data_IF_605453836775
#
_entry.id   IF_605453836775
#
_cell.length_a   1.000
_cell.length_b   1.000
_cell.length_c   1.000
_cell.angle_alpha   90.00
_cell.angle_beta   90.00
_cell.angle_gamma   90.00
#
_symmetry.space_group_name_H-M   'P 1'
#
loop_
_entity.id
_entity.type
_entity.pdbx_description
1 polymer ?
#
# COMPACT_ATOMS: atom_id res chain seq x y z
N UNK A 1 -19.17 19.28 -2.94
CA UNK A 1 -17.47 18.78 -3.15
C UNK A 1 -17.29 17.91 -4.05
N UNK A 2 -18.62 16.76 -4.03
CA UNK A 2 -18.35 15.84 -4.41
C UNK A 2 -18.62 16.03 -6.60
N UNK A 3 -18.49 17.55 -6.71
CA UNK A 3 -18.57 17.94 -8.51
C UNK A 3 -17.30 18.24 -9.01
N UNK A 4 -16.16 18.60 -7.98
CA UNK A 4 -15.00 19.56 -8.44
C UNK A 4 -14.03 18.44 -9.36
N UNK A 5 -13.95 17.02 -8.66
CA UNK A 5 -12.96 16.13 -9.33
C UNK A 5 -13.17 15.08 -9.08
N UNK A 6 -13.59 13.78 -9.13
CA UNK A 6 -13.47 12.46 -9.03
C UNK A 6 -12.48 11.83 -8.48
N UNK A 7 -11.31 11.90 -8.77
CA UNK A 7 -9.87 11.96 -8.49
C UNK A 7 -9.49 12.29 -7.20
N UNK A 8 -9.79 13.73 -6.65
CA UNK A 8 -9.39 14.32 -5.51
C UNK A 8 -10.07 13.78 -4.43
N UNK A 9 -11.54 13.15 -4.57
CA UNK A 9 -12.50 12.52 -3.60
C UNK A 9 -12.13 11.23 -2.90
N UNK A 10 -11.04 10.57 -4.09
CA UNK A 10 -10.93 9.33 -3.52
C UNK A 10 -9.89 8.67 -3.05
N UNK A 11 -8.50 9.85 -3.53
CA UNK A 11 -7.14 8.92 -3.14
C UNK A 11 -6.53 9.48 -2.10
N UNK A 12 -7.06 10.89 -1.18
CA UNK A 12 -6.64 11.34 -0.22
C UNK A 12 -7.49 11.62 0.93
N UNK A 13 -8.72 11.68 1.05
CA UNK A 13 -9.52 11.40 1.99
C UNK A 13 -9.88 10.00 2.33
N UNK A 14 -10.03 9.13 1.60
CA UNK A 14 -10.29 7.90 1.83
C UNK A 14 -9.23 6.85 2.65
N UNK A 15 -8.28 7.56 2.05
CA UNK A 15 -6.65 6.48 2.23
C UNK A 15 -6.77 6.71 3.21
N UNK A 16 -7.00 7.53 3.76
CA UNK A 16 -6.60 8.63 5.38
C UNK A 16 -7.60 7.66 6.65
N UNK A 17 -9.09 7.32 5.75
CA UNK A 17 -9.96 6.50 6.85
C UNK A 17 -9.67 5.06 6.74
N UNK A 18 -9.22 4.38 5.58
CA UNK A 18 -8.47 3.21 5.49
C UNK A 18 -6.92 2.56 6.17
N UNK A 19 -6.14 3.83 5.79
CA UNK A 19 -4.91 3.68 6.84
C UNK A 19 -4.69 4.56 7.75
N UNK A 20 -4.44 4.12 8.53
CA UNK A 20 -4.05 4.95 9.62
C UNK A 20 -3.04 4.52 10.52
N UNK A 21 -1.87 5.87 11.21
CA UNK A 21 -0.89 5.60 11.77
C UNK A 21 -0.81 4.61 13.00
N UNK A 22 0.13 3.74 12.92
CA UNK A 22 0.57 3.05 14.14
C UNK A 22 1.26 3.34 15.13
N UNK A 23 1.74 3.64 16.56
CA UNK A 23 2.72 3.91 17.15
C UNK A 23 3.80 2.76 17.64
N UNK A 24 3.49 1.49 16.97
CA UNK A 24 4.39 0.80 17.13
C UNK A 24 5.14 0.34 15.71
N UNK A 25 4.43 -0.13 14.76
CA UNK A 25 4.90 -0.39 13.40
C UNK A 25 4.15 0.37 12.07
N UNK A 26 4.00 1.72 12.63
CA UNK A 26 4.10 2.66 11.84
C UNK A 26 3.02 2.97 10.76
N UNK A 27 2.24 2.02 10.38
CA UNK A 27 0.83 2.10 10.05
C UNK A 27 0.46 0.92 9.84
N UNK A 28 -1.22 1.30 9.80
CA UNK A 28 -1.70 -0.25 9.56
C UNK A 28 -3.24 0.06 8.68
N UNK A 29 -4.27 -0.96 8.06
CA UNK A 29 -5.30 -0.19 8.02
C UNK A 29 -6.29 -0.55 9.06
N UNK A 30 -7.35 0.29 8.73
CA UNK A 30 -8.62 0.74 9.96
C UNK A 30 -9.24 -0.44 9.74
N UNK A 31 -9.52 -0.86 11.40
CA UNK A 31 -10.36 -2.27 11.57
C UNK A 31 -11.68 -2.08 10.61
N UNK A 32 -12.85 -3.06 10.68
CA UNK A 32 -13.65 -2.93 9.76
C UNK A 32 -13.97 -2.14 9.03
N UNK A 33 -13.44 -1.91 7.91
CA UNK A 33 -13.14 -1.14 6.91
C UNK A 33 -14.49 -2.20 5.54
N UNK A 34 -15.55 -1.27 4.94
CA UNK A 34 -15.84 -1.68 3.87
C UNK A 34 -16.09 -0.75 3.03
N UNK A 35 -15.54 -0.86 1.84
CA UNK A 35 -15.43 0.80 1.00
C UNK A 35 -15.04 -0.15 -0.46
N UNK A 36 -15.89 0.75 -1.08
CA UNK A 36 -15.83 0.61 -2.82
C UNK A 36 -15.29 1.47 -3.34
N UNK A 37 -13.91 1.24 -3.63
CA UNK A 37 -12.69 2.14 -3.62
C UNK A 37 -12.39 2.04 -5.80
N UNK A 38 -12.48 3.15 -6.46
CA UNK A 38 -11.87 2.97 -7.62
C UNK A 38 -10.84 2.52 -7.91
N UNK A 39 -10.83 1.01 -9.23
CA UNK A 39 -9.57 1.45 -9.05
C UNK A 39 -8.68 1.63 -10.13
N UNK A 40 -7.71 2.09 -10.50
CA UNK A 40 -7.34 2.85 -11.11
C UNK A 40 -6.97 2.56 -12.88
N UNK A 41 -7.00 1.46 -12.99
CA UNK A 41 -6.90 0.39 -14.39
C UNK A 41 -8.42 -0.42 -14.30
N UNK A 42 -9.42 -0.90 -13.86
CA UNK A 42 -10.17 -1.45 -14.78
C UNK A 42 -12.03 -1.26 -14.00
N UNK A 43 -12.35 -0.38 -12.89
CA UNK A 43 -13.14 -0.57 -12.39
C UNK A 43 -13.51 -0.28 -10.94
N UNK A 44 -13.78 -0.53 -10.31
CA UNK A 44 -14.43 -0.79 -8.57
C UNK A 44 -13.99 -1.75 -8.13
N UNK A 45 -13.36 -1.88 -7.07
CA UNK A 45 -12.71 -2.84 -5.98
C UNK A 45 -13.64 -2.48 -4.80
N UNK A 46 -14.16 -3.93 -3.60
CA UNK A 46 -13.96 -3.62 -2.36
C UNK A 46 -12.63 -3.98 -1.79
N UNK A 47 -12.55 -2.34 -0.83
CA UNK A 47 -11.56 -2.55 0.33
C UNK A 47 -12.18 -3.12 1.91
N UNK A 48 -12.12 -4.47 2.04
CA UNK A 48 -12.74 -4.33 3.79
C UNK A 48 -11.85 -4.99 4.01
N UNK A 49 -11.93 -5.01 5.35
CA UNK A 49 -11.13 -5.33 6.89
C UNK A 49 -11.81 -5.93 8.04
N UNK A 50 -11.54 -6.77 8.27
CA UNK A 50 -12.16 -7.68 9.42
C UNK A 50 -11.53 -6.70 11.16
N UNK A 51 -12.01 -7.00 11.78
CA UNK A 51 -12.09 -6.92 13.52
C UNK A 51 -10.69 -6.43 13.58
N UNK A 52 -9.54 -7.52 13.00
CA UNK A 52 -8.06 -6.76 13.23
C UNK A 52 -7.54 -6.04 12.59
N UNK A 53 -8.23 -5.21 11.47
CA UNK A 53 -7.74 -4.39 10.63
C UNK A 53 -6.90 -5.20 9.50
N UNK A 54 -6.99 -6.60 9.20
CA UNK A 54 -6.56 -7.23 8.13
C UNK A 54 -7.13 -7.39 6.57
N UNK A 55 -6.98 -7.10 5.78
CA UNK A 55 -7.84 -7.31 4.55
C UNK A 55 -8.30 -8.57 4.23
N UNK A 56 -9.86 -8.48 4.62
CA UNK A 56 -10.55 -9.95 4.51
C UNK A 56 -11.80 -9.16 3.83
N UNK A 57 -12.92 -10.57 3.81
CA UNK A 57 -13.96 -10.33 3.17
C UNK A 57 -15.08 -9.51 4.27
N UNK A 58 -15.67 -8.68 3.61
CA UNK A 58 -16.73 -7.64 4.38
C UNK A 58 -17.10 -8.13 5.48
N UNK A 59 -17.59 -6.88 6.52
CA UNK A 59 -18.06 -7.64 8.01
C UNK A 59 -17.90 -8.92 8.47
N UNK A 60 -16.70 -8.84 8.50
CA UNK A 60 -16.03 -10.55 8.90
C UNK A 60 -15.87 -10.01 10.28
N UNK A 61 -16.16 -11.34 11.76
CA UNK A 61 -15.07 -11.08 12.74
C UNK A 61 -14.47 -12.49 12.29
N UNK A 62 -13.08 -12.00 13.00
CA UNK A 62 -12.38 -13.41 13.17
C UNK A 62 -11.96 -13.61 14.85
N UNK A 63 -11.13 -14.23 15.13
CA UNK A 63 -10.33 -14.53 16.47
C UNK A 63 -9.15 -14.08 15.85
N UNK A 64 -8.17 -14.47 17.16
CA UNK A 64 -6.24 -14.34 16.77
C UNK A 64 -5.91 -15.39 16.41
N UNK A 65 -6.51 -16.63 16.05
CA UNK A 65 -6.40 -17.72 16.09
C UNK A 65 -5.73 -18.17 14.02
N UNK A 66 -4.72 -18.12 13.73
CA UNK A 66 -4.49 -18.28 12.26
C UNK A 66 -3.83 -19.68 11.70
N UNK A 67 -4.02 -20.42 10.79
CA UNK A 67 -3.00 -21.09 10.79
C UNK A 67 -1.77 -20.72 9.93
N UNK A 68 -2.35 -19.62 9.17
CA UNK A 68 -1.32 -19.19 7.75
C UNK A 68 -1.77 -17.73 8.12
N UNK A 69 -0.15 -17.10 8.21
CA UNK A 69 0.06 -15.43 8.15
C UNK A 69 0.43 -15.29 6.48
N UNK A 70 0.49 -14.31 6.30
CA UNK A 70 0.88 -13.89 4.83
C UNK A 70 1.45 -12.77 5.28
N UNK A 71 2.42 -12.03 5.59
CA UNK A 71 3.31 -10.92 5.21
C UNK A 71 4.11 -10.29 4.44
N UNK A 72 3.67 -8.67 3.79
CA UNK A 72 4.90 -8.66 2.57
C UNK A 72 4.21 -7.31 2.75
N UNK A 73 4.18 -6.42 1.84
CA UNK A 73 3.68 -5.36 0.97
C UNK A 73 2.34 -5.41 0.57
N UNK A 74 2.48 -3.97 -0.57
CA UNK A 74 0.90 -3.59 -1.44
C UNK A 74 0.77 -5.28 -2.07
N UNK A 75 1.86 -6.04 -2.92
CA UNK A 75 1.31 -7.35 -3.37
C UNK A 75 0.72 -8.04 -2.52
N UNK A 76 1.04 -8.18 -1.35
CA UNK A 76 0.52 -8.91 -0.46
C UNK A 76 -0.71 -8.66 -0.17
N UNK A 77 -1.24 -7.70 0.29
CA UNK A 77 -2.29 -6.57 0.60
C UNK A 77 -2.99 -6.71 -0.83
N UNK A 78 -2.70 -6.88 -1.88
CA UNK A 78 -3.24 -7.08 -3.31
C UNK A 78 -4.01 -5.81 -3.49
N UNK A 79 -3.06 -4.59 -3.81
CA UNK A 79 -3.58 -3.32 -3.90
C UNK A 79 -4.82 -3.43 -4.95
N UNK A 80 -5.64 -2.66 -4.99
CA UNK A 80 -7.09 -2.91 -6.37
C UNK A 80 -7.74 -3.95 -6.58
N UNK A 81 -7.34 -5.16 -5.84
CA UNK A 81 -8.50 -6.71 -5.64
C UNK A 81 -9.16 -6.44 -4.58
N UNK A 82 -10.64 -6.98 -5.22
CA UNK A 82 -11.03 -7.76 -3.71
C UNK A 82 -10.40 -8.33 -2.97
N UNK A 83 -10.67 -9.22 -1.91
CA UNK A 83 -10.26 -10.05 -1.39
C UNK A 83 -9.71 -11.34 -1.64
N UNK A 84 -11.33 -11.70 -2.10
CA UNK A 84 -11.16 -12.83 -3.01
C UNK A 84 -10.44 -13.38 -3.94
N UNK A 85 -10.06 -12.71 -4.68
CA UNK A 85 -8.79 -12.07 -6.03
C UNK A 85 -8.23 -12.13 -5.74
N UNK A 86 -7.53 -11.92 -4.88
CA UNK A 86 -6.17 -11.75 -4.10
C UNK A 86 -5.71 -13.24 -3.82
N UNK A 87 -4.02 -13.07 -4.04
CA UNK A 87 -3.46 -14.92 -4.01
C UNK A 87 -3.78 -15.39 -2.64
N UNK A 88 -3.78 -14.27 -1.74
CA UNK A 88 -4.02 -14.82 -0.46
C UNK A 88 -5.38 -15.31 -0.16
N UNK A 89 -6.42 -14.77 -0.78
CA UNK A 89 -7.24 -15.13 -0.76
C UNK A 89 -8.23 -16.49 -1.61
N UNK A 90 -7.13 -16.58 -2.48
CA UNK A 90 -7.66 -17.80 -3.41
C UNK A 90 -6.81 -18.88 -2.61
N UNK A 91 -5.79 -18.48 -2.28
CA UNK A 91 -5.24 -19.75 -1.51
C UNK A 91 -6.23 -20.02 0.10
N UNK A 92 -6.88 -19.34 0.76
CA UNK A 92 -7.54 -19.53 1.76
C UNK A 92 -8.66 -20.34 1.02
N UNK A 93 -9.29 -20.16 0.20
CA UNK A 93 -10.69 -20.85 -0.34
C UNK A 93 -10.10 -22.34 -0.88
N UNK A 94 -9.03 -22.18 -1.36
CA UNK A 94 -8.46 -23.36 -2.66
C UNK A 94 -8.36 -24.39 -1.31
N UNK A 95 -7.34 -24.02 -0.17
CA UNK A 95 -6.81 -24.85 1.17
C UNK A 95 -7.75 -24.86 2.24
N UNK A 96 -9.16 -24.11 1.84
CA UNK A 96 -9.74 -24.19 3.39
C UNK A 96 -9.25 -23.69 5.03
N UNK A 97 -8.50 -23.59 5.21
CA UNK A 97 -7.08 -22.87 5.91
C UNK A 97 -7.69 -21.29 6.81
N UNK A 98 -7.55 -20.95 7.68
CA UNK A 98 -7.66 -19.55 8.44
C UNK A 98 -6.61 -19.09 8.36
N UNK A 99 -6.45 -18.08 7.42
CA UNK A 99 -5.47 -16.94 6.62
C UNK A 99 -5.23 -16.21 7.19
N UNK A 100 -4.49 -15.18 7.79
CA UNK A 100 -3.93 -13.45 7.92
C UNK A 100 -3.39 -12.98 6.95
N UNK A 101 -4.02 -12.23 6.20
CA UNK A 101 -3.43 -11.28 5.24
C UNK A 101 -2.62 -10.02 5.75
N UNK A 102 -1.42 -9.99 6.26
CA UNK A 102 -1.05 -8.85 6.97
C UNK A 102 0.05 -8.34 6.41
N UNK A 103 -0.24 -8.39 5.24
CA UNK A 103 0.20 -6.93 3.84
C UNK A 103 -0.37 -6.02 3.94
N UNK A 104 0.56 -4.55 3.65
CA UNK A 104 0.13 -3.50 3.63
C UNK A 104 0.90 -2.76 2.65
N UNK A 105 0.58 -1.66 1.82
CA UNK A 105 0.92 -1.17 1.30
C UNK A 105 2.51 0.02 1.52
N UNK A 106 3.68 0.05 1.22
CA UNK A 106 5.18 0.40 1.94
C UNK A 106 5.14 -0.17 3.22
N UNK A 107 5.13 -1.25 3.12
CA UNK A 107 5.50 -2.07 4.36
C UNK A 107 7.01 -2.41 3.98
N UNK A 108 8.07 -2.62 4.87
CA UNK A 108 9.35 -2.87 4.98
C UNK A 108 10.05 -4.05 5.64
N UNK A 109 11.27 -4.51 5.86
CA UNK A 109 11.79 -5.34 6.98
C UNK A 109 11.21 -5.07 8.42
N UNK A 110 11.96 -3.79 8.45
CA UNK A 110 11.86 -3.06 9.85
C UNK A 110 10.12 -3.00 10.44
N UNK A 111 9.17 -2.54 9.62
CA UNK A 111 7.80 -2.97 9.75
C UNK A 111 7.31 -4.09 9.78
N UNK A 112 8.30 -5.31 8.89
CA UNK A 112 7.48 -7.02 9.40
C UNK A 112 8.18 -7.36 10.84
N UNK A 113 9.12 -7.22 10.97
CA UNK A 113 9.11 -7.31 12.56
C UNK A 113 8.81 -6.76 13.58
N UNK A 114 8.72 -5.58 13.55
CA UNK A 114 7.65 -4.55 14.56
C UNK A 114 6.93 -5.46 14.64
N UNK A 115 5.49 -5.03 13.40
CA UNK A 115 4.17 -5.89 13.46
C UNK A 115 3.88 -7.42 14.02
N UNK A 116 4.87 -8.18 13.55
CA UNK A 116 5.02 -9.67 13.94
C UNK A 116 4.97 -9.26 15.60
N UNK A 117 5.91 -8.81 16.49
CA UNK A 117 6.25 -8.90 17.20
C UNK A 117 5.30 -8.52 18.32
N UNK A 118 4.67 -6.94 17.84
CA UNK A 118 3.49 -6.62 18.36
C UNK A 118 2.16 -7.64 18.55
N UNK A 119 2.26 -8.52 17.30
CA UNK A 119 0.63 -9.24 17.39
C UNK A 119 1.03 -10.11 18.27
N UNK A 120 2.03 -10.72 18.06
CA UNK A 120 2.92 -11.78 19.20
C UNK A 120 2.22 -11.77 20.44
N UNK A 121 2.55 -10.04 21.16
CA UNK A 121 2.79 -9.85 22.66
C UNK A 121 1.03 -9.46 22.68
N UNK A 122 0.39 -9.30 21.68
CA UNK A 122 -1.34 -9.36 21.86
C UNK A 122 -1.75 -10.53 21.45
N UNK A 123 -1.67 -11.74 22.03
CA UNK A 123 -1.85 -13.08 21.96
C UNK A 123 -2.24 -13.22 20.51
N UNK A 124 -1.86 -12.48 19.47
CA UNK A 124 -1.97 -13.41 18.24
C UNK A 124 -1.25 -14.63 17.94
N UNK A 125 -1.88 -15.83 17.28
CA UNK A 125 -1.08 -17.22 16.96
C UNK A 125 -1.30 -17.34 15.55
N UNK A 126 -0.37 -17.90 15.06
CA UNK A 126 0.06 -18.32 13.86
C UNK A 126 1.25 -19.26 13.84
N UNK A 127 0.37 -20.89 13.06
CA UNK A 127 0.63 -22.13 12.93
C UNK A 127 2.58 -21.68 11.94
N UNK A 128 2.23 -20.74 10.54
CA UNK A 128 3.18 -20.77 10.11
C UNK A 128 3.24 -19.27 9.43
N UNK A 129 4.17 -18.25 8.95
CA UNK A 129 4.49 -17.69 8.65
C UNK A 129 4.92 -17.59 7.07
N UNK A 130 4.71 -16.79 6.18
CA UNK A 130 4.86 -16.61 4.46
C UNK A 130 5.27 -15.47 4.85
N UNK A 131 6.21 -15.06 4.72
CA UNK A 131 6.92 -13.74 4.08
C UNK A 131 7.74 -13.14 2.73
N UNK A 132 6.83 -12.35 2.16
CA UNK A 132 7.00 -12.00 0.81
C UNK A 132 8.20 -10.66 1.20
N UNK A 133 9.66 -10.77 0.27
CA UNK A 133 10.31 -9.32 0.35
C UNK A 133 10.42 -9.23 -1.23
N UNK A 134 10.33 -7.80 -1.37
CA UNK A 134 10.49 -7.31 -2.52
C UNK A 134 11.62 -6.83 -2.40
N UNK A 135 12.12 -6.13 -3.74
CA UNK A 135 13.76 -5.30 -3.99
C UNK A 135 13.61 -4.07 -3.31
N UNK A 136 12.75 -3.34 -3.64
CA UNK A 136 11.81 -2.61 -3.12
C UNK A 136 11.54 -2.32 -1.86
N UNK A 137 11.42 -3.40 -1.17
CA UNK A 137 11.17 -3.25 0.40
C UNK A 137 12.58 -3.00 0.98
N UNK A 138 13.38 -3.20 0.50
CA UNK A 138 15.20 -2.84 1.04
C UNK A 138 15.51 -1.86 0.80
N UNK A 139 14.98 -1.24 -0.60
CA UNK A 139 15.31 0.38 -0.52
C UNK A 139 14.55 1.48 0.40
N UNK A 140 12.77 0.94 0.65
CA UNK A 140 12.25 1.82 1.37
C UNK A 140 12.72 1.71 3.15
N UNK A 141 13.47 0.33 3.40
CA UNK A 141 13.87 0.12 4.55
C UNK A 141 15.05 1.04 4.94
N UNK A 142 15.54 1.38 3.71
CA UNK A 142 16.70 2.12 4.17
C UNK A 142 16.95 3.57 4.33
N UNK A 143 15.76 3.99 3.20
CA UNK A 143 15.33 5.20 3.01
C UNK A 143 14.35 5.95 3.94
N UNK A 144 13.56 5.04 4.15
CA UNK A 144 12.18 5.87 4.82
C UNK A 144 12.41 5.63 6.40
N UNK A 145 12.65 4.52 6.78
CA UNK A 145 12.12 3.63 7.98
C UNK A 145 13.14 3.52 8.68
N UNK A 146 13.38 3.66 10.15
CA UNK A 146 14.32 3.45 10.94
C UNK A 146 13.62 2.80 12.65
N UNK A 147 13.87 1.80 12.49
CA UNK A 147 13.95 0.77 13.75
C UNK A 147 14.47 0.90 15.20
N UNK A 148 13.58 1.01 16.07
CA UNK A 148 14.08 1.92 17.92
C UNK A 148 14.31 0.85 18.46
N UNK A 149 14.88 1.01 19.78
CA UNK A 149 15.75 -0.01 20.25
C UNK A 149 14.05 -0.77 21.00
N UNK A 150 13.50 -0.07 21.12
CA UNK A 150 12.25 -0.90 21.42
C UNK A 150 11.66 -1.55 20.18
N UNK A 151 12.13 -1.72 19.12
CA UNK A 151 11.43 -2.37 17.69
C UNK A 151 10.30 -1.34 17.35
N UNK A 152 9.81 -0.43 17.79
CA UNK A 152 9.15 0.74 17.21
C UNK A 152 9.84 1.06 15.53
N UNK A 153 8.51 1.30 15.05
CA UNK A 153 9.55 1.98 13.82
C UNK A 153 8.87 3.76 13.33
N UNK A 154 9.67 4.10 12.89
CA UNK A 154 9.69 5.81 13.01
C UNK A 154 10.11 6.14 11.35
N UNK A 155 9.51 6.85 10.67
CA UNK A 155 10.14 7.62 9.81
C UNK A 155 11.76 8.51 9.62
N UNK A 156 12.16 8.20 9.30
CA UNK A 156 14.02 8.74 9.23
C UNK A 156 13.75 9.99 9.43
N UNK A 157 13.20 10.23 8.62
CA UNK A 157 12.55 12.23 8.11
C UNK A 157 11.93 12.98 9.05
N UNK A 158 11.07 12.06 10.35
CA UNK A 158 9.76 13.17 10.99
C UNK A 158 10.34 13.85 11.51
N UNK A 159 11.22 14.24 11.81
CA UNK A 159 11.83 15.34 12.42
C UNK A 159 12.42 16.79 11.16
N UNK A 160 12.41 16.56 10.11
CA UNK A 160 12.62 17.78 9.21
C UNK A 160 11.46 18.57 9.47
N UNK A 161 12.08 20.14 9.48
CA UNK A 161 10.81 21.07 9.39
C UNK A 161 9.80 20.88 8.24
N UNK A 162 10.22 20.46 7.16
CA UNK A 162 9.73 20.61 6.24
C UNK A 162 8.27 19.65 6.23
N UNK A 163 8.54 18.36 6.93
CA UNK A 163 7.31 17.19 7.07
C UNK A 163 6.40 17.75 7.82
N UNK A 164 6.76 18.28 8.58
CA UNK A 164 5.68 18.98 10.22
C UNK A 164 4.91 19.95 9.51
N UNK A 165 5.30 20.78 8.23
CA UNK A 165 4.88 22.12 7.44
C UNK A 165 4.21 21.15 6.63
N UNK A 166 4.57 20.24 5.83
CA UNK A 166 3.99 20.05 4.47
C UNK A 166 2.03 19.20 5.37
N UNK A 167 2.83 18.27 6.65
CA UNK A 167 1.65 18.07 7.19
C UNK A 167 0.38 19.36 7.54
N UNK A 168 0.92 19.66 8.28
CA UNK A 168 0.34 20.96 8.20
C UNK A 168 -0.49 21.97 7.48
N UNK A 169 0.26 22.26 6.12
CA UNK A 169 -0.77 22.57 4.90
C UNK A 169 -1.23 21.73 4.27
N UNK A 170 -0.83 20.39 4.40
CA UNK A 170 -2.17 19.23 3.77
C UNK A 170 -3.43 19.38 4.81
N UNK A 171 -3.30 19.69 6.24
CA UNK A 171 -4.40 18.92 7.36
C UNK A 171 -5.29 20.46 6.84
N UNK A 172 -4.57 21.53 6.86
CA UNK A 172 -5.15 22.91 7.27
C UNK A 172 -5.18 23.74 5.59
N UNK A 173 -4.98 23.14 4.76
CA UNK A 173 -5.00 24.20 3.55
C UNK A 173 -5.18 22.90 1.88
N UNK A 174 -6.46 22.65 2.05
CA UNK A 174 -6.47 21.71 1.34
C UNK A 174 -6.69 21.60 -0.26
N UNK A 175 -6.90 22.76 -0.37
CA UNK A 175 -6.96 23.74 -1.87
C UNK A 175 -5.36 24.41 -2.28
N UNK A 176 -4.34 24.63 -1.51
CA UNK A 176 -3.29 25.01 -1.78
C UNK A 176 -2.45 23.51 -2.08
N UNK A 177 -2.53 22.30 -1.32
CA UNK A 177 -2.20 21.37 -1.63
C UNK A 177 -2.49 20.55 -2.83
N UNK A 178 -3.91 20.48 -2.85
CA UNK A 178 -4.18 20.52 -4.50
C UNK A 178 -3.57 21.10 -5.76
N UNK A 179 -3.84 22.46 -5.65
CA UNK A 179 -3.22 23.54 -6.62
C UNK A 179 -1.21 22.82 -6.83
N UNK A 180 -0.77 22.46 -5.78
CA UNK A 180 0.34 22.20 -5.79
C UNK A 180 0.66 20.38 -6.19
N UNK A 181 -0.48 19.73 -6.09
CA UNK A 181 -0.37 18.36 -7.07
C UNK A 181 -1.13 18.50 -8.31
N UNK A 182 -1.58 19.46 -8.82
CA UNK A 182 -2.17 19.64 -10.09
C UNK A 182 -0.66 20.18 -11.11
N UNK A 183 0.41 21.15 -10.23
CA UNK A 183 1.24 21.45 -10.95
C UNK A 183 2.56 20.54 -10.98
N UNK A 184 2.40 19.68 -10.34
CA UNK A 184 3.22 18.34 -10.39
C UNK A 184 3.04 17.53 -11.34
N UNK A 185 1.65 16.88 -11.34
CA UNK A 185 0.99 16.39 -12.44
C UNK A 185 1.68 16.90 -14.03
N UNK A 186 1.45 17.94 -14.07
CA UNK A 186 1.78 19.35 -15.31
C UNK A 186 2.80 19.13 -15.50
N UNK A 187 4.00 18.83 -14.38
CA UNK A 187 5.10 19.22 -14.77
C UNK A 187 6.31 17.88 -15.35
N UNK A 188 4.88 16.33 -14.72
CA UNK A 188 5.86 15.20 -14.88
C UNK A 188 4.95 14.85 -15.99
N UNK A 189 4.00 15.07 -16.89
CA UNK A 189 3.26 14.96 -18.20
C UNK A 189 4.08 15.91 -18.96
N UNK A 190 4.61 17.07 -18.91
CA UNK A 190 5.32 17.50 -19.89
C UNK A 190 6.46 17.27 -20.07
N UNK A 191 7.18 16.42 -19.04
CA UNK A 191 8.48 15.74 -19.18
C UNK A 191 8.58 14.64 -19.79
N UNK A 192 7.02 13.72 -19.73
CA UNK A 192 6.82 12.42 -20.41
C UNK A 192 6.87 12.61 -21.98
N UNK A 193 5.99 13.89 -22.21
CA UNK A 193 5.78 14.43 -23.73
C UNK A 193 7.30 14.40 -24.47
N UNK A 194 8.46 14.60 -23.83
CA UNK A 194 9.50 15.44 -24.45
C UNK A 194 9.85 13.72 -25.49
N UNK A 195 9.61 13.91 -26.92
CA UNK A 195 10.02 12.82 -27.72
C UNK A 195 11.44 12.34 -26.34
N UNK A 196 11.37 11.07 -26.61
CA UNK A 196 12.91 10.38 -26.45
C UNK A 196 13.17 10.42 -28.01
N UNK A 197 14.46 11.64 -28.53
CA UNK A 197 15.44 11.79 -29.35
C UNK A 197 16.32 10.17 -29.03
N UNK A 198 16.02 8.85 -29.35
CA UNK A 198 16.81 8.01 -28.87
C UNK A 198 17.82 8.38 -30.39
N UNK A 199 19.18 8.43 -29.87
CA UNK A 199 20.17 8.81 -30.49
C UNK A 199 20.24 7.02 -31.41
N UNK A 200 19.85 6.10 -31.17
CA UNK A 200 20.65 4.78 -31.67
C UNK A 200 19.19 4.51 -32.55
N UNK A 201 19.78 4.56 -33.97
CA UNK A 201 18.99 4.49 -35.12
C UNK A 201 18.88 2.66 -35.29
N UNK A 202 18.82 2.15 -34.30
CA UNK A 202 18.75 0.72 -34.22
C UNK A 202 17.12 0.35 -33.48
N UNK A 203 16.26 1.55 -33.13
CA UNK A 203 14.93 1.29 -32.34
C UNK A 203 14.03 1.62 -33.20
N UNK A 204 14.21 2.39 -34.50
CA UNK A 204 12.92 2.89 -35.51
C UNK A 204 13.03 1.82 -36.08
N UNK A 205 13.22 0.93 -36.46
CA UNK A 205 12.30 -0.65 -36.98
C UNK A 205 11.84 -1.39 -36.62
N UNK A 206 10.38 -0.98 -36.64
CA UNK A 206 9.25 -1.73 -35.99
C UNK A 206 9.28 -2.97 -36.63
N UNK A 207 9.69 -3.49 -37.49
CA UNK A 207 10.14 -4.76 -38.34
C UNK A 207 10.89 -5.59 -37.44
N UNK A 208 11.85 -4.61 -36.76
CA UNK A 208 12.51 -6.14 -35.91
C UNK A 208 11.90 -6.39 -35.13
N UNK A 209 11.21 -5.88 -33.87
CA UNK A 209 10.30 -6.07 -33.13
C UNK A 209 9.26 -7.36 -33.07
N UNK A 210 8.30 -7.47 -34.67
CA UNK A 210 8.09 -8.67 -35.01
C UNK A 210 8.74 -10.15 -35.07
N UNK A 211 9.52 -10.40 -35.24
CA UNK A 211 10.01 -11.32 -35.39
C UNK A 211 11.14 -12.17 -34.25
N UNK A 212 10.83 -11.35 -32.97
CA UNK A 212 10.93 -11.80 -31.68
C UNK A 212 10.55 -12.60 -30.99
N UNK A 213 9.56 -12.56 -31.44
CA UNK A 213 7.68 -13.47 -30.44
C UNK A 213 7.31 -14.25 -31.42
N UNK A 214 7.67 -14.77 -32.95
CA UNK A 214 6.76 -15.93 -33.59
C UNK A 214 7.56 -17.11 -33.57
#
# INVERSE_FOLDING_TARGET
>A
LNKLDPYLSQTDFYDRLIRIDHEFYHHTLNKNVNYKKASGFDGYHILCTDNHGFKYKCNSRRDKEFKIAFLGDSFVEGLALDYEDTFVGIYENKKRVSVANLGVTSYAPNIYLSKMKFLLQNNYKFEHLVLFIDISDLYDDNTFYKINEDLSVTEKNAEGKNLKRRKFLRNNFPLTNYYMFVIKMNNRLNKEIQPIESEDPKFNDKASLKAKWS
#
